data_IF_161529454509
#
_entry.id   IF_161529454509
#
_cell.length_a   1.000
_cell.length_b   1.000
_cell.length_c   1.000
_cell.angle_alpha   90.00
_cell.angle_beta   90.00
_cell.angle_gamma   90.00
#
_symmetry.space_group_name_H-M   'P 1'
#
loop_
_entity.id
_entity.type
_entity.pdbx_description
1 polymer ?
#
# COMPACT_ATOMS: atom_id res chain seq x y z
N UNK A 1 14.80 7.24 21.34
CA UNK A 1 16.02 8.87 21.18
C UNK A 1 15.92 9.19 20.41
N UNK A 2 16.56 8.97 19.09
CA UNK A 2 16.83 9.48 17.33
C UNK A 2 15.55 10.67 17.35
N UNK A 3 14.48 10.38 17.12
CA UNK A 3 13.21 10.45 16.45
C UNK A 3 12.86 11.86 17.44
N UNK A 4 13.14 11.62 18.73
CA UNK A 4 12.62 12.98 19.83
C UNK A 4 13.64 14.04 19.80
N UNK A 5 15.44 13.80 19.47
CA UNK A 5 16.23 14.30 19.71
C UNK A 5 16.28 15.60 18.01
N UNK A 6 15.75 14.99 17.11
CA UNK A 6 15.95 15.28 15.48
C UNK A 6 14.36 16.14 15.25
N UNK A 7 13.30 15.47 16.23
CA UNK A 7 11.61 15.72 15.21
C UNK A 7 11.28 16.23 16.47
N UNK A 8 11.12 15.83 18.11
CA UNK A 8 10.27 15.90 19.16
C UNK A 8 9.40 15.38 19.19
N UNK A 9 8.26 15.22 19.16
CA UNK A 9 6.70 14.92 19.34
C UNK A 9 6.54 15.40 17.42
N UNK A 10 7.08 15.81 16.70
CA UNK A 10 6.66 16.14 15.36
C UNK A 10 5.98 14.69 14.11
N UNK A 11 4.92 14.62 13.70
CA UNK A 11 5.51 13.81 12.08
C UNK A 11 6.67 13.95 11.36
N UNK A 12 7.01 12.42 11.26
CA UNK A 12 8.25 12.66 10.04
C UNK A 12 8.01 11.51 9.39
N UNK A 13 8.50 11.81 7.93
CA UNK A 13 8.43 10.81 7.06
C UNK A 13 9.69 9.32 7.39
N UNK A 14 9.43 8.79 8.79
CA UNK A 14 10.26 7.37 8.25
C UNK A 14 9.98 6.10 8.81
N UNK A 15 9.95 5.29 8.30
CA UNK A 15 9.32 4.14 8.51
C UNK A 15 9.93 3.75 9.86
N UNK A 16 9.24 2.73 10.69
CA UNK A 16 9.07 2.88 12.03
C UNK A 16 10.82 2.14 12.51
N UNK A 17 12.00 1.84 11.54
CA UNK A 17 13.04 1.32 11.42
C UNK A 17 13.81 2.50 11.12
N UNK A 18 13.49 3.82 11.06
CA UNK A 18 14.06 5.01 10.78
C UNK A 18 14.48 5.34 9.48
N UNK A 19 14.30 4.56 8.61
CA UNK A 19 14.55 4.58 7.17
C UNK A 19 13.45 5.40 6.44
N UNK A 20 14.45 6.91 5.82
CA UNK A 20 13.32 7.76 5.47
C UNK A 20 12.59 7.16 4.27
N UNK A 21 11.25 7.62 3.97
CA UNK A 21 10.44 7.64 3.05
C UNK A 21 11.17 7.98 1.69
N UNK A 22 11.42 7.66 0.65
CA UNK A 22 11.93 7.74 -0.62
C UNK A 22 10.92 7.78 -2.11
N UNK A 23 11.51 8.25 -2.43
CA UNK A 23 10.58 8.09 -4.53
C UNK A 23 11.26 6.14 -4.95
N UNK A 24 11.96 5.50 -4.25
CA UNK A 24 12.73 4.03 -4.77
C UNK A 24 11.30 3.23 -4.49
N UNK A 25 9.97 3.61 -3.30
CA UNK A 25 9.03 3.10 -3.22
C UNK A 25 7.79 2.68 -3.81
N UNK A 26 7.97 3.79 -4.67
CA UNK A 26 6.95 4.23 -5.84
C UNK A 26 7.68 3.14 -7.22
N UNK A 27 6.43 2.51 -7.56
CA UNK A 27 6.98 1.42 -8.74
C UNK A 27 5.70 2.22 -9.55
N UNK A 28 6.65 2.25 -11.16
CA UNK A 28 5.95 2.25 -12.26
C UNK A 28 7.06 2.07 -13.39
N UNK A 29 6.14 1.19 -14.13
CA UNK A 29 6.76 0.47 -15.09
C UNK A 29 6.37 0.41 -16.70
N UNK A 30 5.68 1.30 -16.51
CA UNK A 30 4.19 1.79 -18.40
C UNK A 30 3.64 0.97 -18.66
N UNK A 31 3.50 -0.50 -18.23
CA UNK A 31 3.29 -1.27 -18.45
C UNK A 31 1.60 -1.73 -17.62
N UNK A 32 0.93 -1.74 -18.05
CA UNK A 32 -0.50 -1.30 -17.31
C UNK A 32 -0.74 -2.56 -16.47
N UNK A 33 -0.24 -3.69 -16.89
CA UNK A 33 -1.18 -5.19 -16.54
C UNK A 33 0.35 -5.30 -15.10
N UNK A 34 1.67 -4.84 -15.37
CA UNK A 34 2.72 -4.74 -14.74
C UNK A 34 2.25 -4.04 -13.30
N UNK A 35 2.14 -3.00 -13.50
CA UNK A 35 1.37 -1.75 -12.67
C UNK A 35 0.16 -2.33 -11.75
N UNK A 36 -0.70 -2.81 -11.90
CA UNK A 36 -1.97 -3.23 -11.81
C UNK A 36 -1.64 -4.33 -10.38
N UNK A 37 -0.86 -5.33 -11.01
CA UNK A 37 -0.12 -6.31 -9.73
C UNK A 37 0.66 -5.67 -8.99
N UNK A 38 1.71 -4.50 -9.29
CA UNK A 38 2.50 -4.17 -8.69
C UNK A 38 1.04 -2.89 -7.23
N UNK A 39 0.03 -2.52 -7.62
CA UNK A 39 -0.71 -2.22 -7.24
C UNK A 39 -1.29 -3.03 -5.87
N UNK A 40 -2.20 -3.73 -6.32
CA UNK A 40 -2.79 -5.37 -5.96
C UNK A 40 -2.04 -5.81 -4.73
N UNK A 41 -0.41 -6.42 -4.80
CA UNK A 41 0.00 -6.47 -3.72
C UNK A 41 0.78 -5.72 -3.13
N UNK A 42 0.54 -4.24 -3.08
CA UNK A 42 0.83 -3.23 -2.36
C UNK A 42 -0.28 -3.26 -1.52
N UNK A 43 -1.82 -3.18 -2.01
CA UNK A 43 -2.49 -3.03 -0.80
C UNK A 43 -2.32 -4.23 0.08
N UNK A 44 -2.34 -5.78 -0.54
CA UNK A 44 -2.42 -7.35 0.75
C UNK A 44 -1.44 -6.72 1.76
N UNK A 45 0.12 -5.93 1.24
CA UNK A 45 0.78 -5.81 2.56
C UNK A 45 0.59 -4.66 3.32
N UNK A 46 0.39 -3.70 3.10
CA UNK A 46 -0.70 -2.80 3.30
C UNK A 46 -1.85 -3.28 4.44
N UNK A 47 -3.05 -4.17 3.79
CA UNK A 47 -3.64 -4.57 4.77
C UNK A 47 -3.05 -6.18 6.09
N UNK A 48 -1.79 -6.99 5.58
CA UNK A 48 -1.45 -6.87 6.59
C UNK A 48 -0.53 -6.68 7.66
N UNK A 49 -0.07 -5.10 6.89
CA UNK A 49 0.85 -4.29 8.03
C UNK A 49 -0.52 -3.90 9.11
N UNK A 50 -1.57 -3.60 8.66
CA UNK A 50 -2.56 -3.06 9.43
C UNK A 50 -3.22 -3.87 10.36
N UNK A 51 -3.17 -5.20 9.92
CA UNK A 51 -3.05 -6.30 10.96
C UNK A 51 -2.57 -6.68 12.06
N UNK A 52 -1.12 -6.32 11.96
CA UNK A 52 0.08 -6.12 12.60
C UNK A 52 -0.15 -5.16 14.46
N UNK A 53 -0.68 -4.00 13.25
CA UNK A 53 -0.48 -2.63 14.21
C UNK A 53 -1.54 -2.81 14.99
N UNK A 54 -2.78 -3.33 14.60
CA UNK A 54 -4.20 -4.07 15.37
C UNK A 54 -3.74 -5.02 16.59
N UNK A 55 -2.88 -6.03 16.40
CA UNK A 55 -2.42 -6.91 17.21
C UNK A 55 -1.21 -6.29 18.56
N UNK A 56 -0.79 -5.30 17.55
CA UNK A 56 -0.07 -4.21 18.81
C UNK A 56 -0.28 -3.70 19.97
N UNK A 57 -1.51 -2.91 19.80
CA UNK A 57 -2.34 -2.28 20.56
C UNK A 57 -3.52 -2.53 21.23
N UNK A 58 -4.01 -2.03 22.19
CA UNK A 58 -5.15 -2.15 23.16
C UNK A 58 -6.08 -1.28 23.07
N UNK A 59 -5.60 0.01 22.64
CA UNK A 59 -6.60 1.14 22.41
C UNK A 59 -7.73 1.25 21.56
N UNK A 60 -9.02 1.80 21.68
CA UNK A 60 -10.01 1.11 21.15
C UNK A 60 -10.02 1.64 19.27
N UNK A 61 -10.06 3.21 20.30
CA UNK A 61 -9.63 4.24 19.22
C UNK A 61 -8.67 4.40 17.76
N UNK A 62 -7.89 3.45 18.12
CA UNK A 62 -6.62 3.28 17.22
C UNK A 62 -7.18 1.74 16.68
N UNK A 63 -7.58 0.65 16.94
CA UNK A 63 -8.23 -0.45 16.22
C UNK A 63 -9.52 -0.24 15.39
N UNK A 64 -10.51 1.15 15.69
CA UNK A 64 -10.96 1.18 14.97
C UNK A 64 -10.55 1.92 13.67
N UNK A 65 -10.30 3.02 13.70
CA UNK A 65 -9.10 3.21 12.33
C UNK A 65 -8.52 2.49 12.06
N UNK A 66 -7.29 1.61 12.42
CA UNK A 66 -6.80 0.70 11.44
C UNK A 66 -7.42 -0.29 10.98
N UNK A 67 -8.60 -0.88 11.77
CA UNK A 67 -10.01 -1.83 11.20
C UNK A 67 -10.42 -1.12 9.39
N UNK A 68 -11.41 0.41 9.78
CA UNK A 68 -11.41 0.96 8.67
C UNK A 68 -10.54 0.80 7.49
N UNK A 69 -9.29 1.24 7.89
CA UNK A 69 -8.16 1.24 6.66
C UNK A 69 -8.07 -0.14 6.33
N UNK A 70 -7.90 -1.05 6.86
CA UNK A 70 -7.64 -2.59 6.87
C UNK A 70 -8.58 -3.06 5.70
N UNK A 71 -9.91 -2.36 5.91
CA UNK A 71 -11.06 -2.78 5.07
C UNK A 71 -11.27 -2.48 3.95
N UNK A 72 -10.94 -1.26 3.75
CA UNK A 72 -10.33 -0.11 2.55
C UNK A 72 -9.13 -1.10 1.82
N UNK A 73 -7.97 -1.41 1.91
CA UNK A 73 -7.40 -2.20 1.62
C UNK A 73 -7.68 -3.59 0.96
N UNK A 74 -8.76 -4.57 1.42
CA UNK A 74 -9.39 -5.28 0.65
C UNK A 74 -10.12 -4.85 -0.19
N UNK A 75 -11.03 -3.46 -0.12
CA UNK A 75 -11.96 -3.13 -1.64
C UNK A 75 -10.57 -2.90 -2.60
N UNK A 76 -9.82 -1.52 -1.99
CA UNK A 76 -8.77 -1.18 -3.66
C UNK A 76 -8.08 -2.52 -4.11
N UNK A 77 -7.89 -3.23 -3.46
CA UNK A 77 -7.17 -5.05 -4.08
C UNK A 77 -8.06 -5.49 -4.86
N UNK A 78 -9.52 -5.36 -4.31
CA UNK A 78 -10.45 -6.17 -5.63
C UNK A 78 -10.86 -5.08 -6.53
N UNK A 79 -11.11 -3.80 -6.40
CA UNK A 79 -10.33 -2.76 -7.48
C UNK A 79 -9.57 -2.66 -8.27
N UNK A 80 -8.84 -3.24 -7.72
CA UNK A 80 -7.12 -3.18 -9.05
C UNK A 80 -7.55 -4.63 -9.98
N UNK A 81 -8.21 -5.65 -8.88
CA UNK A 81 -8.19 -6.98 -9.63
C UNK A 81 -8.98 -6.82 -10.88
N UNK A 82 -10.57 -5.95 -10.45
CA UNK A 82 -11.78 -5.79 -11.58
C UNK A 82 -10.95 -5.07 -12.95
N UNK A 83 -10.10 -4.26 -12.73
CA UNK A 83 -9.29 -3.39 -13.14
C UNK A 83 -8.27 -4.09 -14.32
N UNK A 84 -7.76 -4.98 -13.96
CA UNK A 84 -6.80 -5.90 -14.37
C UNK A 84 -7.71 -6.77 -14.98
N UNK A 85 -8.51 -7.56 -14.87
CA UNK A 85 -10.00 -8.37 -15.02
C UNK A 85 -10.31 -7.65 -17.15
N UNK A 86 -10.20 -5.72 -16.56
CA UNK A 86 -10.85 -5.19 -17.55
C UNK A 86 -10.08 -4.92 -18.81
N UNK A 87 -8.58 -4.26 -18.22
CA UNK A 87 -7.46 -4.66 -19.30
C UNK A 87 -7.36 -5.57 -19.84
N UNK A 88 -7.39 -7.01 -19.65
CA UNK A 88 -7.27 -8.20 -19.64
C UNK A 88 -7.71 -8.24 -21.06
N UNK A 89 -8.78 -8.45 -20.56
CA UNK A 89 -10.32 -8.68 -21.73
C UNK A 89 -10.68 -7.91 -22.94
N UNK A 90 -9.99 -6.30 -22.65
CA UNK A 90 -9.86 -5.44 -24.12
C UNK A 90 -8.61 -5.24 -24.75
N UNK A 91 -7.36 -5.85 -23.97
CA UNK A 91 -6.26 -6.10 -24.62
C UNK A 91 -5.80 -6.49 -26.13
N UNK A 92 -5.66 -6.31 -26.82
CA UNK A 92 -4.85 -6.81 -28.26
C UNK A 92 -3.41 -7.09 -28.04
N UNK A 93 -2.98 -8.37 -28.69
CA UNK A 93 -1.70 -9.11 -28.62
C UNK A 93 -0.74 -7.67 -29.60
N UNK A 94 -1.14 -6.86 -30.48
CA UNK A 94 -0.69 -5.65 -30.77
C UNK A 94 -0.68 -4.61 -29.29
N UNK A 95 -0.68 -4.68 -28.92
CA UNK A 95 -0.55 -3.95 -27.81
C UNK A 95 0.30 -3.50 -26.96
N UNK A 96 0.84 -5.12 -26.63
CA UNK A 96 2.19 -5.60 -25.66
C UNK A 96 3.36 -5.76 -26.44
N UNK A 97 3.31 -5.69 -27.93
CA UNK A 97 4.60 -5.60 -28.83
C UNK A 97 4.74 -4.02 -29.14
N UNK A 98 5.60 -3.35 -28.39
CA UNK A 98 5.90 -1.71 -28.46
C UNK A 98 7.35 -2.19 -28.18
#
# INVERSE_FOLDING_TARGET
DGHYADHGKALFYTAATGNPWTATYIQAKGDVIADLHEDMNAEQKARATYEWLINLTDDAEIKKILGFLREREVVHYQRFGEALMDVQDNAKPSDFCK
#
